data_IF_377351949496
#
_entry.id   IF_377351949496
#
_cell.length_a   1.000
_cell.length_b   1.000
_cell.length_c   1.000
_cell.angle_alpha   90.00
_cell.angle_beta   90.00
_cell.angle_gamma   90.00
#
_symmetry.space_group_name_H-M   'P 1'
#
loop_
_entity.id
_entity.type
_entity.pdbx_description
1 polymer ?
#
# COMPACT_ATOMS: atom_id res chain seq x y z
N UNK A 1 -8.69 2.91 14.14
CA UNK A 1 -7.73 4.68 14.04
C UNK A 1 -7.63 4.40 12.51
N UNK A 2 -6.96 5.89 12.56
CA UNK A 2 -6.47 6.30 10.97
C UNK A 2 -5.30 6.80 10.72
N UNK A 3 -4.03 5.58 11.21
CA UNK A 3 -2.53 5.75 11.36
C UNK A 3 -2.00 5.26 10.16
N UNK A 4 -1.05 5.97 9.71
CA UNK A 4 -0.01 6.04 8.45
C UNK A 4 1.13 5.24 8.99
N UNK A 5 1.40 4.40 8.55
CA UNK A 5 2.71 3.55 8.43
C UNK A 5 3.93 4.72 8.33
N UNK A 6 4.10 4.50 6.79
CA UNK A 6 4.93 4.82 5.44
C UNK A 6 3.92 6.18 5.14
N UNK A 7 4.69 7.67 5.13
CA UNK A 7 3.96 8.33 3.88
C UNK A 7 4.71 9.24 2.88
N UNK A 8 4.99 9.07 1.73
CA UNK A 8 5.50 9.71 0.46
C UNK A 8 4.73 10.24 -0.06
N UNK A 9 5.79 11.28 -0.67
CA UNK A 9 5.07 12.59 -1.36
C UNK A 9 6.07 12.79 -2.69
N UNK A 10 5.92 12.73 -3.46
CA UNK A 10 7.27 12.82 -4.57
C UNK A 10 6.95 11.88 -6.11
N UNK A 11 7.46 12.29 -7.28
CA UNK A 11 7.87 11.21 -8.17
C UNK A 11 8.72 10.49 -8.03
N UNK A 12 8.19 9.10 -8.47
CA UNK A 12 8.96 8.18 -8.97
C UNK A 12 9.55 7.59 -7.40
N UNK A 13 9.38 7.31 -6.50
CA UNK A 13 9.34 7.14 -5.49
C UNK A 13 9.43 5.47 -5.36
N UNK A 14 10.61 4.86 -4.97
CA UNK A 14 10.22 3.59 -4.71
C UNK A 14 10.37 2.76 -2.74
N UNK A 15 9.39 2.12 -3.17
CA UNK A 15 9.37 1.29 -1.37
C UNK A 15 9.97 -0.31 -1.29
N UNK A 16 10.64 -0.95 -0.82
CA UNK A 16 11.12 -2.21 -0.56
C UNK A 16 10.75 -2.42 0.54
N UNK A 17 9.70 -2.76 0.18
CA UNK A 17 8.74 -3.70 1.61
C UNK A 17 8.85 -4.91 1.88
N UNK A 18 10.35 -5.29 2.71
CA UNK A 18 10.58 -6.59 2.91
C UNK A 18 10.32 -6.74 4.27
N UNK A 19 9.96 -6.47 5.01
CA UNK A 19 9.41 -6.55 6.08
C UNK A 19 8.18 -7.10 6.55
N UNK A 20 7.71 -7.33 7.65
CA UNK A 20 6.10 -7.89 7.62
C UNK A 20 5.48 -6.49 8.23
N UNK A 21 4.01 -6.74 7.06
CA UNK A 21 3.26 -5.20 7.57
C UNK A 21 1.53 -5.80 8.35
N UNK A 22 1.30 -4.89 9.29
CA UNK A 22 0.33 -4.88 9.69
C UNK A 22 -0.92 -3.92 9.84
N UNK A 23 -1.32 -3.80 9.22
CA UNK A 23 -2.77 -2.64 9.30
C UNK A 23 -4.19 -2.81 9.49
N UNK A 24 -4.53 -2.36 10.65
CA UNK A 24 -5.87 -2.85 11.22
C UNK A 24 -6.83 -1.33 11.41
N UNK A 25 -7.85 -1.57 11.20
CA UNK A 25 -9.09 -0.30 11.60
C UNK A 25 -9.44 0.47 10.49
N UNK A 26 -10.70 1.34 10.08
CA UNK A 26 -10.86 2.17 8.95
C UNK A 26 -9.98 3.01 9.27
N UNK A 27 -9.20 3.52 8.03
CA UNK A 27 -8.60 4.71 7.70
C UNK A 27 -7.42 4.51 7.78
N UNK A 28 -6.96 3.38 8.57
CA UNK A 28 -5.36 2.68 9.00
C UNK A 28 -4.69 2.26 7.38
N UNK A 29 -3.36 3.14 6.88
CA UNK A 29 -3.01 2.68 5.97
C UNK A 29 -1.21 2.39 6.61
N UNK A 30 -0.84 1.06 5.44
CA UNK A 30 0.27 0.95 5.45
C UNK A 30 1.51 1.45 5.52
N UNK A 31 1.36 1.51 3.36
CA UNK A 31 2.21 3.02 2.80
C UNK A 31 1.47 3.69 1.84
N UNK A 32 1.11 4.58 2.02
CA UNK A 32 1.14 6.05 1.35
C UNK A 32 1.87 6.48 0.63
N UNK A 33 1.29 6.80 -0.74
CA UNK A 33 2.64 7.25 -1.88
C UNK A 33 1.89 8.30 -2.33
N UNK A 34 1.72 9.39 -2.41
CA UNK A 34 1.40 10.88 -3.50
C UNK A 34 2.57 11.24 -4.51
N UNK A 35 2.15 10.49 -5.67
CA UNK A 35 3.48 10.83 -6.83
C UNK A 35 3.31 9.74 -8.05
N UNK A 36 3.33 10.20 -9.24
CA UNK A 36 3.41 9.54 -10.27
C UNK A 36 4.94 8.54 -10.27
N UNK A 37 4.63 6.99 -10.88
CA UNK A 37 6.03 6.29 -11.37
C UNK A 37 6.36 5.91 -10.14
N UNK A 38 5.54 5.96 -9.19
CA UNK A 38 5.65 5.12 -8.05
C UNK A 38 6.31 3.63 -8.03
N UNK A 39 7.35 3.27 -7.55
CA UNK A 39 7.60 1.44 -7.66
C UNK A 39 7.14 1.09 -6.02
N UNK A 40 6.39 0.29 -5.79
CA UNK A 40 6.56 -0.38 -4.64
C UNK A 40 6.84 -2.22 -4.76
N UNK A 41 7.72 -2.80 -3.91
CA UNK A 41 8.03 -4.14 -3.97
C UNK A 41 7.75 -4.62 -2.49
N UNK A 42 6.64 -5.09 -2.64
CA UNK A 42 6.29 -6.02 -1.91
C UNK A 42 6.25 -7.55 -1.17
N UNK A 43 7.91 -7.15 -0.70
CA UNK A 43 8.12 -8.79 -0.76
C UNK A 43 7.73 -9.26 0.53
N UNK A 44 7.99 -8.45 1.43
CA UNK A 44 7.61 -9.27 3.16
C UNK A 44 5.74 -9.59 3.09
N UNK A 45 5.77 -10.23 4.46
CA UNK A 45 4.04 -10.39 4.63
C UNK A 45 3.34 -10.05 5.26
N UNK A 46 2.06 -9.31 4.58
CA UNK A 46 1.07 -8.39 4.82
C UNK A 46 -0.15 -8.93 5.58
N UNK A 47 -0.73 -8.15 6.64
CA UNK A 47 -1.81 -8.51 7.37
C UNK A 47 -2.72 -7.79 7.69
N UNK A 48 -3.84 -7.48 6.81
CA UNK A 48 -4.86 -6.28 6.40
C UNK A 48 -6.30 -6.83 6.98
N UNK A 49 -6.58 -5.96 8.23
CA UNK A 49 -7.86 -6.16 9.00
C UNK A 49 -8.61 -5.23 9.09
N UNK A 50 -10.14 -5.35 9.62
CA UNK A 50 -10.73 -4.05 10.12
C UNK A 50 -10.97 -2.92 9.67
N UNK A 51 -10.74 -3.49 7.90
CA UNK A 51 -11.16 -1.87 7.18
C UNK A 51 -9.82 -0.95 7.03
N UNK A 52 -8.57 -1.55 7.12
CA UNK A 52 -7.64 -1.13 6.97
C UNK A 52 -6.90 -1.24 5.26
N UNK A 53 -6.06 -0.24 4.94
CA UNK A 53 -5.61 -0.11 3.61
C UNK A 53 -4.21 -1.09 3.90
N UNK A 54 -3.76 -1.58 2.80
CA UNK A 54 -2.36 -2.01 2.85
C UNK A 54 -0.93 -1.10 2.40
N UNK A 55 -1.54 -0.95 0.84
CA UNK A 55 -0.67 -0.07 0.18
C UNK A 55 -1.76 0.69 -0.60
N UNK A 56 -1.61 2.22 -0.76
CA UNK A 56 -2.08 3.20 -1.25
C UNK A 56 -1.56 4.35 -1.93
N UNK A 57 -1.82 4.42 -3.30
CA UNK A 57 -0.44 4.91 -4.11
C UNK A 57 -1.93 6.03 -4.47
N UNK A 58 -1.89 7.67 -4.64
CA UNK A 58 -2.00 8.28 -5.37
C UNK A 58 -1.40 8.89 -6.29
N UNK A 59 -0.99 8.49 -7.77
CA UNK A 59 -0.04 8.63 -9.15
C UNK A 59 -0.40 7.65 -10.37
N UNK A 60 0.04 8.27 -11.08
CA UNK A 60 0.00 8.00 -12.71
C UNK A 60 1.00 7.24 -12.56
N UNK A 61 1.18 6.14 -13.75
CA UNK A 61 2.08 4.76 -14.12
C UNK A 61 2.43 4.10 -12.68
N UNK A 62 1.89 3.64 -11.67
CA UNK A 62 2.76 3.51 -10.39
C UNK A 62 2.91 1.68 -10.77
N UNK A 63 3.82 1.25 -10.45
CA UNK A 63 4.30 -0.17 -10.45
C UNK A 63 4.16 -0.88 -8.84
N UNK A 64 3.48 -1.51 -8.92
CA UNK A 64 3.39 -2.72 -7.56
C UNK A 64 3.59 -4.44 -8.12
N UNK A 65 4.58 -4.33 -7.09
CA UNK A 65 5.42 -5.87 -7.14
C UNK A 65 4.71 -6.83 -5.77
N UNK A 66 3.95 -6.86 -5.68
CA UNK A 66 3.25 -8.28 -4.29
C UNK A 66 4.54 -9.49 -4.17
N UNK A 67 5.27 -9.43 -4.37
CA UNK A 67 6.09 -10.84 -4.38
C UNK A 67 5.59 -11.85 -3.18
N UNK A 68 5.63 -11.43 -1.72
CA UNK A 68 4.92 -11.51 -0.64
C UNK A 68 3.60 -11.86 -0.59
N UNK A 69 3.52 -12.33 0.53
CA UNK A 69 2.29 -13.07 0.69
C UNK A 69 1.35 -11.97 1.57
N UNK A 70 0.16 -11.24 0.66
CA UNK A 70 -0.86 -10.22 1.53
C UNK A 70 -2.07 -10.57 1.73
N UNK A 71 -2.48 -11.16 2.93
CA UNK A 71 -3.95 -11.61 3.49
C UNK A 71 -4.55 -10.46 3.97
N UNK A 72 -6.06 -10.38 3.28
CA UNK A 72 -7.05 -8.81 3.47
C UNK A 72 -7.98 -10.43 3.88
N UNK A 73 -8.31 -9.06 5.15
CA UNK A 73 -9.86 -9.86 5.64
C UNK A 73 -10.80 -8.97 6.65
N UNK A 74 -11.90 -9.08 6.66
CA UNK A 74 -12.61 -8.46 7.17
C UNK A 74 -13.61 -7.15 6.13
N UNK A 75 -14.16 -6.81 6.20
CA UNK A 75 -15.02 -6.11 5.63
C UNK A 75 -14.72 -4.38 5.59
N UNK A 76 -14.38 -3.97 4.11
CA UNK A 76 -13.42 -2.81 3.94
C UNK A 76 -12.54 -2.93 3.62
N UNK A 77 -11.54 -3.73 4.00
CA UNK A 77 -10.31 -3.84 3.91
C UNK A 77 -9.75 -3.92 2.69
N UNK A 78 -8.71 -3.35 2.31
CA UNK A 78 -7.82 -3.21 0.64
C UNK A 78 -6.80 -3.27 1.00
N UNK A 79 -6.20 -4.38 0.06
CA UNK A 79 -4.67 -5.14 0.26
C UNK A 79 -3.82 -3.89 -0.83
N UNK A 80 -4.36 -3.32 -1.67
CA UNK A 80 -3.17 -2.30 -2.77
C UNK A 80 -4.75 -1.59 -3.02
N UNK A 81 -4.25 -0.29 -3.12
CA UNK A 81 -5.02 0.63 -4.24
C UNK A 81 -4.14 1.73 -4.77
N UNK A 82 -4.46 1.57 -5.90
CA UNK A 82 -3.79 2.55 -6.95
C UNK A 82 -4.85 3.28 -7.41
N UNK A 83 -5.21 4.95 -6.85
CA UNK A 83 -5.55 5.74 -7.57
C UNK A 83 -4.79 7.06 -8.64
N UNK A 84 -5.08 6.38 -9.94
CA UNK A 84 -4.43 6.84 -10.62
C UNK A 84 -4.29 6.24 -12.37
N UNK A 85 -3.29 6.27 -12.96
CA UNK A 85 -3.44 5.93 -14.29
C UNK A 85 -2.34 4.90 -14.97
N UNK A 86 -2.62 4.01 -16.17
CA UNK A 86 -1.35 3.31 -16.54
C UNK A 86 -0.53 2.03 -15.30
N UNK A 87 -1.51 1.99 -13.92
CA UNK A 87 -0.47 1.49 -13.54
C UNK A 87 -0.20 0.04 -13.82
N UNK A 88 0.62 -0.76 -13.30
CA UNK A 88 0.89 -2.40 -13.59
C UNK A 88 1.56 -3.22 -12.36
#
# INVERSE_FOLDING_TARGET
GGGHGIDITGDSATVDNKGGMTVTDPDSIGIQIDGDKAVVNNDGGSAISNGGTGTQINGDEATVNNNGNTTVDGQGSTGTEIAGNNAV
#
